data_IF_053892071209
#
_entry.id   IF_053892071209
#
_cell.length_a   1.000
_cell.length_b   1.000
_cell.length_c   1.000
_cell.angle_alpha   90.00
_cell.angle_beta   90.00
_cell.angle_gamma   90.00
#
_symmetry.space_group_name_H-M   'P 1'
#
loop_
_entity.id
_entity.type
_entity.pdbx_description
1 polymer ?
#
# COMPACT_ATOMS: atom_id res chain seq x y z
N UNK A 1 7.19 29.84 -69.27
CA UNK A 1 6.31 28.60 -68.12
C UNK A 1 7.01 28.76 -66.75
N UNK A 2 6.07 29.01 -65.65
CA UNK A 2 6.50 29.49 -64.37
C UNK A 2 6.73 27.81 -63.67
N UNK A 3 8.11 27.88 -63.57
CA UNK A 3 9.20 26.69 -63.42
C UNK A 3 8.58 26.10 -61.85
N UNK A 4 7.16 27.33 -61.21
CA UNK A 4 7.18 26.75 -60.00
C UNK A 4 6.13 25.55 -59.95
N UNK A 5 5.47 25.43 -61.78
CA UNK A 5 4.67 24.45 -62.16
C UNK A 5 5.11 22.92 -62.04
N UNK A 6 6.42 22.91 -62.39
CA UNK A 6 6.96 21.89 -62.92
C UNK A 6 8.08 21.45 -61.38
N UNK A 7 7.76 21.99 -60.45
CA UNK A 7 8.28 21.73 -58.99
C UNK A 7 6.97 20.39 -58.79
N UNK A 8 5.92 21.27 -58.51
CA UNK A 8 4.84 20.68 -58.25
C UNK A 8 4.72 19.14 -58.74
N UNK A 9 5.41 18.93 -60.31
CA UNK A 9 5.10 17.78 -60.92
C UNK A 9 6.22 17.07 -60.30
N UNK A 10 7.06 17.58 -59.78
CA UNK A 10 8.51 16.69 -59.68
C UNK A 10 8.21 16.07 -58.34
N UNK A 11 7.57 16.10 -57.41
CA UNK A 11 7.16 16.16 -56.61
C UNK A 11 6.21 14.78 -56.46
N UNK A 12 5.41 15.28 -57.37
CA UNK A 12 4.12 14.64 -57.85
C UNK A 12 4.57 12.71 -58.41
N UNK A 13 5.62 13.29 -59.03
CA UNK A 13 6.17 12.10 -60.19
C UNK A 13 6.58 10.83 -59.36
N UNK A 14 7.42 11.35 -58.29
CA UNK A 14 7.66 10.48 -57.32
C UNK A 14 6.78 9.87 -56.42
N UNK A 15 5.39 9.86 -56.50
CA UNK A 15 4.56 9.03 -55.87
C UNK A 15 3.59 8.19 -56.76
N UNK A 16 4.49 8.30 -58.03
CA UNK A 16 3.38 8.05 -59.48
C UNK A 16 1.98 8.81 -59.83
N UNK A 17 1.94 9.77 -59.02
CA UNK A 17 0.65 10.80 -59.07
C UNK A 17 0.10 11.33 -60.46
N UNK A 18 1.33 12.03 -61.44
CA UNK A 18 0.88 12.61 -62.97
C UNK A 18 0.47 11.40 -64.00
N UNK A 19 -0.57 12.19 -64.86
CA UNK A 19 -1.04 11.72 -65.65
C UNK A 19 0.14 11.51 -66.61
N UNK A 20 -0.12 10.58 -67.60
CA UNK A 20 0.83 10.11 -68.69
C UNK A 20 0.75 11.12 -69.45
N UNK A 21 0.17 11.99 -69.92
CA UNK A 21 0.44 13.22 -70.78
C UNK A 21 1.27 14.27 -70.34
N UNK A 22 0.73 14.41 -68.97
CA UNK A 22 2.08 15.78 -67.89
C UNK A 22 2.87 15.36 -67.63
N UNK A 23 3.00 13.33 -67.36
CA UNK A 23 4.29 13.21 -67.28
C UNK A 23 5.41 13.27 -68.33
N UNK A 24 4.95 12.98 -69.65
CA UNK A 24 5.84 13.18 -70.76
C UNK A 24 6.13 14.92 -71.10
N UNK A 25 5.59 15.94 -70.38
CA UNK A 25 5.29 17.63 -70.61
C UNK A 25 6.72 17.96 -69.77
N UNK A 26 6.74 16.80 -68.62
CA UNK A 26 8.12 17.11 -67.23
C UNK A 26 9.14 16.20 -67.76
N UNK A 27 8.94 15.32 -68.53
CA UNK A 27 10.17 14.62 -69.36
C UNK A 27 10.66 15.17 -70.16
N UNK A 28 9.98 15.93 -71.59
CA UNK A 28 10.42 16.93 -72.71
C UNK A 28 11.58 18.07 -71.76
N UNK A 29 10.76 18.45 -70.39
CA UNK A 29 11.70 19.80 -69.71
C UNK A 29 12.51 19.46 -69.22
N UNK A 30 12.95 18.19 -68.43
CA UNK A 30 13.73 17.97 -67.51
C UNK A 30 14.91 18.15 -68.51
N UNK A 31 14.87 17.81 -70.34
CA UNK A 31 16.07 17.67 -70.95
C UNK A 31 16.33 18.93 -71.81
N UNK A 32 15.65 20.06 -71.28
CA UNK A 32 16.32 21.59 -71.53
C UNK A 32 16.40 21.84 -70.52
N UNK A 33 15.73 21.92 -69.46
CA UNK A 33 16.21 22.90 -68.09
C UNK A 33 16.93 22.20 -67.43
N UNK A 34 18.55 22.81 -66.87
CA UNK A 34 19.36 22.43 -65.88
C UNK A 34 18.59 22.39 -64.45
N UNK A 35 18.18 23.42 -64.02
CA UNK A 35 17.71 23.80 -62.32
C UNK A 35 16.88 22.67 -62.01
N UNK A 36 15.94 22.09 -62.66
CA UNK A 36 14.59 21.57 -62.53
C UNK A 36 15.45 20.07 -62.76
N UNK A 37 16.47 19.72 -63.44
CA UNK A 37 16.88 18.21 -62.96
C UNK A 37 18.11 18.10 -62.36
N UNK A 38 18.57 19.07 -61.70
CA UNK A 38 19.76 19.81 -60.38
C UNK A 38 18.14 18.77 -59.11
N UNK A 39 17.21 19.81 -59.32
CA UNK A 39 16.14 19.62 -57.79
C UNK A 39 15.57 18.24 -58.02
N UNK A 40 15.51 17.38 -58.87
CA UNK A 40 14.91 16.18 -59.38
C UNK A 40 16.00 14.98 -58.59
N UNK A 41 17.08 15.40 -58.86
CA UNK A 41 18.22 14.86 -58.16
C UNK A 41 18.27 15.01 -56.56
N UNK A 42 18.44 15.94 -56.71
CA UNK A 42 18.06 15.85 -55.05
C UNK A 42 17.11 15.25 -54.07
N UNK A 43 16.06 15.79 -54.56
CA UNK A 43 14.92 14.86 -54.54
C UNK A 43 14.79 13.21 -54.48
N UNK A 44 15.83 12.73 -54.96
CA UNK A 44 15.74 11.50 -55.10
C UNK A 44 16.89 10.85 -54.38
N UNK A 45 17.52 12.03 -53.78
CA UNK A 45 18.50 11.22 -53.08
C UNK A 45 18.20 11.35 -51.64
N UNK A 46 17.33 12.80 -51.55
CA UNK A 46 16.19 12.21 -50.42
C UNK A 46 15.75 11.50 -50.19
N UNK A 47 14.64 10.44 -51.06
CA UNK A 47 14.12 9.65 -50.78
C UNK A 47 14.95 7.99 -50.76
N UNK A 48 15.93 8.23 -51.32
CA UNK A 48 16.76 7.35 -50.61
C UNK A 48 17.35 7.00 -49.75
N UNK A 49 17.85 8.38 -49.11
CA UNK A 49 18.30 8.74 -47.57
C UNK A 49 17.01 7.75 -46.82
N UNK A 50 15.86 8.60 -46.65
CA UNK A 50 14.64 8.08 -46.22
C UNK A 50 14.25 6.36 -46.09
N UNK A 51 14.69 5.58 -47.54
CA UNK A 51 14.09 4.21 -47.91
C UNK A 51 15.34 3.93 -46.86
N UNK A 52 16.42 4.29 -46.65
CA UNK A 52 17.87 3.55 -46.11
C UNK A 52 17.02 3.81 -44.43
N UNK A 53 16.97 4.52 -44.27
CA UNK A 53 16.56 4.58 -42.27
C UNK A 53 15.12 4.44 -42.25
N UNK A 54 14.23 3.47 -42.84
CA UNK A 54 13.22 3.03 -42.38
C UNK A 54 12.97 2.53 -40.81
N UNK A 55 11.95 3.07 -39.93
CA UNK A 55 12.06 2.66 -38.90
C UNK A 55 11.74 1.31 -38.74
N UNK A 56 12.42 1.07 -37.69
CA UNK A 56 12.28 -0.68 -37.43
C UNK A 56 10.77 -1.19 -36.85
N UNK A 57 10.46 -1.91 -38.19
CA UNK A 57 8.73 -2.29 -37.55
C UNK A 57 8.95 -3.12 -36.73
N UNK A 58 8.70 -2.66 -35.68
CA UNK A 58 8.44 -2.97 -33.77
C UNK A 58 7.27 -4.52 -34.11
N UNK A 59 8.05 -5.36 -33.54
CA UNK A 59 7.01 -6.62 -33.47
C UNK A 59 5.70 -6.44 -33.22
N UNK A 60 4.40 -6.58 -33.58
CA UNK A 60 3.11 -6.83 -32.92
C UNK A 60 3.28 -6.96 -31.35
N UNK A 61 3.88 -8.08 -30.87
CA UNK A 61 3.82 -8.57 -29.39
C UNK A 61 4.17 -7.26 -28.46
N UNK A 62 5.42 -6.92 -29.29
CA UNK A 62 5.90 -5.48 -27.92
C UNK A 62 4.94 -4.34 -28.16
N UNK A 63 4.60 -4.21 -29.28
CA UNK A 63 3.48 -3.05 -28.98
C UNK A 63 2.22 -3.28 -27.96
N UNK A 64 2.04 -4.72 -28.40
CA UNK A 64 0.66 -5.26 -27.28
C UNK A 64 0.94 -5.66 -26.26
N UNK A 65 2.23 -5.90 -25.52
CA UNK A 65 2.98 -5.24 -24.34
C UNK A 65 3.13 -4.44 -23.90
N UNK A 66 3.52 -3.27 -24.04
CA UNK A 66 3.76 -2.01 -24.05
C UNK A 66 2.28 -1.22 -23.57
N UNK A 67 1.56 -1.43 -24.55
CA UNK A 67 0.20 -1.53 -24.32
C UNK A 67 -0.67 -1.52 -22.92
N UNK A 68 0.16 -2.73 -22.79
CA UNK A 68 -0.55 -3.43 -21.36
C UNK A 68 -0.35 -3.03 -20.18
N UNK A 69 1.47 -2.95 -20.36
CA UNK A 69 1.95 -2.33 -19.03
C UNK A 69 1.29 -0.67 -18.48
N UNK A 70 1.30 0.24 -19.87
CA UNK A 70 1.00 1.61 -20.25
C UNK A 70 -0.63 1.95 -19.31
N UNK A 71 -1.61 0.38 -20.04
CA UNK A 71 -2.96 0.45 -19.20
C UNK A 71 -2.66 0.23 -17.46
N UNK A 72 -1.94 -0.26 -17.44
CA UNK A 72 -1.56 -1.21 -15.92
C UNK A 72 -1.15 -0.28 -15.04
N UNK A 73 -0.20 0.68 -15.42
CA UNK A 73 0.35 1.99 -14.70
C UNK A 73 -0.35 2.97 -14.46
N UNK A 74 -1.53 3.19 -15.84
CA UNK A 74 -2.60 4.06 -15.51
C UNK A 74 -3.72 3.74 -14.69
N UNK A 75 -4.33 3.02 -14.81
CA UNK A 75 -5.11 2.56 -13.62
C UNK A 75 -4.90 2.44 -12.29
N UNK A 76 -3.20 2.35 -11.71
CA UNK A 76 -2.47 2.66 -10.85
C UNK A 76 -2.68 4.07 -10.08
N UNK A 77 -2.61 4.57 -11.10
CA UNK A 77 -2.41 6.14 -10.85
C UNK A 77 -3.95 6.83 -10.67
N UNK A 78 -4.56 6.35 -11.69
CA UNK A 78 -5.95 6.75 -11.26
C UNK A 78 -6.91 6.52 -9.81
N UNK A 79 -6.78 5.61 -10.02
CA UNK A 79 -7.21 4.75 -8.26
C UNK A 79 -6.70 5.90 -6.92
N UNK A 80 -5.39 6.39 -6.71
CA UNK A 80 -4.68 6.84 -6.33
C UNK A 80 -5.13 7.89 -5.87
N UNK A 81 -5.72 8.61 -6.73
CA UNK A 81 -5.83 10.17 -7.64
C UNK A 81 -7.58 10.11 -6.60
N UNK A 82 -8.61 9.26 -7.05
CA UNK A 82 -9.37 8.98 -6.78
C UNK A 82 -10.15 9.15 -5.48
N UNK A 83 -9.17 8.30 -4.76
CA UNK A 83 -9.21 8.10 -3.26
C UNK A 83 -9.17 9.58 -2.68
N UNK A 84 -8.34 10.34 -2.78
CA UNK A 84 -7.84 11.83 -2.51
C UNK A 84 -9.03 12.36 -2.94
N UNK A 85 -9.82 12.66 -3.75
CA UNK A 85 -10.64 13.26 -4.10
C UNK A 85 -12.01 13.49 -3.93
N UNK A 86 -12.45 11.77 -3.81
CA UNK A 86 -13.64 11.54 -2.64
C UNK A 86 -13.64 11.89 -1.29
N UNK A 87 -12.24 11.96 -0.89
CA UNK A 87 -12.33 12.25 0.34
C UNK A 87 -12.40 13.57 0.76
N UNK A 88 -12.19 14.54 -0.04
CA UNK A 88 -12.25 15.27 -0.16
C UNK A 88 -13.85 16.25 -0.78
N UNK A 89 -14.26 15.77 -1.65
CA UNK A 89 -15.95 15.84 -1.85
C UNK A 89 -16.76 15.41 -1.08
N UNK A 90 -16.68 14.89 -0.51
CA UNK A 90 -17.61 14.21 0.93
C UNK A 90 -17.28 14.79 2.37
N UNK A 91 -16.26 15.57 2.55
CA UNK A 91 -16.47 16.58 3.48
C UNK A 91 -16.57 17.64 2.74
N UNK A 92 -16.76 18.50 2.02
CA UNK A 92 -17.24 19.64 0.99
C UNK A 92 -19.24 19.39 1.25
N UNK A 93 -19.45 18.67 0.86
CA UNK A 93 -20.77 18.72 -0.02
C UNK A 93 -22.20 18.48 1.02
N UNK A 94 -21.86 17.29 2.04
CA UNK A 94 -22.82 17.06 3.04
C UNK A 94 -22.82 17.64 4.59
N UNK A 95 -22.30 18.29 4.55
CA UNK A 95 -22.91 19.44 6.13
C UNK A 95 -23.30 20.43 5.98
N UNK A 96 -24.83 21.23 5.90
CA UNK A 96 -25.05 22.49 6.07
C UNK A 96 -24.51 22.75 7.60
N UNK A 97 -24.16 23.98 7.71
CA UNK A 97 -23.75 24.33 8.97
C UNK A 97 -25.00 24.56 10.50
N UNK A 98 -25.67 24.69 9.97
CA UNK A 98 -26.77 24.31 11.72
C UNK A 98 -26.95 22.83 11.88
N UNK A 99 -26.44 22.07 11.26
CA UNK A 99 -26.98 20.23 11.28
C UNK A 99 -25.92 19.82 11.74
N UNK A 100 -24.77 20.33 11.37
CA UNK A 100 -23.01 20.27 12.01
C UNK A 100 -23.15 20.14 13.90
N UNK A 101 -23.87 21.12 14.57
CA UNK A 101 -23.91 21.62 15.73
C UNK A 101 -24.95 20.74 16.04
N UNK A 102 -26.01 20.47 16.07
CA UNK A 102 -27.02 19.54 16.83
C UNK A 102 -26.68 18.26 16.35
N UNK A 103 -25.67 17.51 15.24
CA UNK A 103 -25.87 16.37 15.60
C UNK A 103 -24.54 15.87 16.28
N UNK A 104 -23.25 17.18 16.15
CA UNK A 104 -22.64 17.09 17.73
C UNK A 104 -22.61 17.26 18.93
N UNK A 105 -23.57 17.84 19.36
CA UNK A 105 -24.49 17.76 20.37
C UNK A 105 -24.83 16.36 20.88
N UNK A 106 -25.50 15.70 19.92
CA UNK A 106 -26.25 14.72 20.36
C UNK A 106 -25.47 13.42 20.47
N UNK A 107 -24.44 13.23 19.49
CA UNK A 107 -22.95 13.11 20.08
C UNK A 107 -22.04 12.51 21.32
N UNK A 108 -22.21 13.52 21.74
CA UNK A 108 -21.62 13.89 23.02
C UNK A 108 -22.13 13.39 24.04
N UNK A 109 -23.69 13.38 24.03
CA UNK A 109 -24.26 13.06 25.24
C UNK A 109 -24.57 11.43 24.84
N UNK A 110 -24.44 11.17 23.57
CA UNK A 110 -24.47 9.24 23.82
C UNK A 110 -23.07 9.19 24.00
N UNK A 111 -22.16 9.37 24.34
CA UNK A 111 -20.71 8.51 24.10
C UNK A 111 -20.71 8.96 25.66
N UNK A 112 -21.30 10.29 26.18
CA UNK A 112 -21.06 10.36 27.68
C UNK A 112 -21.87 9.39 29.09
N UNK A 113 -23.22 8.89 27.48
CA UNK A 113 -23.90 8.13 28.81
C UNK A 113 -23.83 6.71 28.61
N UNK A 114 -23.16 6.09 27.60
CA UNK A 114 -22.24 4.66 27.23
C UNK A 114 -21.19 4.93 27.80
N UNK A 115 -20.20 5.87 28.23
CA UNK A 115 -19.26 5.57 29.59
C UNK A 115 -19.55 5.58 30.73
N UNK A 116 -20.75 5.96 31.10
CA UNK A 116 -21.05 6.55 32.39
C UNK A 116 -21.80 5.20 32.70
N UNK A 117 -22.38 4.31 31.57
CA UNK A 117 -23.14 2.69 31.48
C UNK A 117 -22.23 1.54 31.88
N UNK A 118 -20.62 1.72 30.95
CA UNK A 118 -19.66 0.76 31.24
C UNK A 118 -19.29 1.13 32.39
N UNK A 119 -18.92 1.91 32.90
CA UNK A 119 -18.34 1.98 34.19
C UNK A 119 -19.41 1.72 35.82
N UNK A 120 -20.06 1.69 35.13
CA UNK A 120 -21.39 0.96 36.87
C UNK A 120 -21.36 0.01 36.91
N UNK A 121 -21.46 -0.87 35.55
CA UNK A 121 -21.89 -2.41 35.18
C UNK A 121 -21.01 -3.61 35.52
N UNK A 122 -18.86 -3.67 35.84
CA UNK A 122 -18.03 -4.08 35.94
C UNK A 122 -17.49 -3.65 37.06
N UNK A 123 -17.82 -4.40 38.01
CA UNK A 123 -17.07 -4.45 39.36
C UNK A 123 -16.18 -5.55 39.05
N UNK A 124 -15.14 -5.62 38.53
CA UNK A 124 -13.65 -6.41 38.34
C UNK A 124 -13.15 -6.78 39.52
N UNK A 125 -13.59 -8.14 40.24
CA UNK A 125 -12.79 -8.78 40.89
C UNK A 125 -11.17 -9.16 40.48
N UNK A 126 -10.20 -9.41 40.66
CA UNK A 126 -9.18 -10.11 40.32
C UNK A 126 -8.13 -9.37 40.73
N UNK A 127 -7.58 -10.32 41.89
CA UNK A 127 -6.53 -10.50 43.06
C UNK A 127 -5.61 -11.14 41.82
N UNK A 128 -5.24 -10.61 40.98
CA UNK A 128 -3.29 -10.92 40.48
C UNK A 128 -2.12 -10.28 41.68
N UNK A 129 -1.57 -11.50 41.92
CA UNK A 129 -0.56 -10.89 43.14
C UNK A 129 1.00 -10.76 42.58
N UNK A 130 0.95 -9.94 42.22
CA UNK A 130 2.57 -9.23 41.53
C UNK A 130 3.73 -8.78 42.40
N UNK A 131 4.17 -10.18 43.29
CA UNK A 131 4.94 -10.43 44.73
C UNK A 131 6.18 -11.04 44.68
N UNK A 132 6.46 -11.37 43.09
CA UNK A 132 7.73 -11.64 42.85
C UNK A 132 8.91 -11.69 41.46
N UNK A 133 8.55 -10.29 41.44
CA UNK A 133 9.31 -9.78 39.88
C UNK A 133 10.37 -9.09 40.53
N UNK A 134 10.74 -9.11 41.80
CA UNK A 134 11.94 -8.19 42.45
C UNK A 134 13.24 -8.35 42.41
N UNK A 135 13.93 -8.83 41.90
CA UNK A 135 14.96 -9.37 41.55
C UNK A 135 15.46 -9.42 40.03
N UNK A 136 15.98 -8.05 39.23
CA UNK A 136 16.73 -7.85 38.25
C UNK A 136 16.72 -6.43 38.54
N UNK A 137 17.74 -6.04 38.87
CA UNK A 137 17.77 -4.17 38.24
C UNK A 137 19.03 -3.96 37.75
N UNK A 138 17.59 -3.38 36.81
CA UNK A 138 18.55 -2.46 35.28
C UNK A 138 17.70 -1.22 35.43
N UNK A 139 17.59 -0.58 35.90
CA UNK A 139 17.41 0.77 35.84
C UNK A 139 15.82 1.06 34.89
N UNK A 140 14.55 0.97 35.19
CA UNK A 140 13.70 1.56 35.04
C UNK A 140 13.42 2.93 35.72
N UNK A 141 13.40 4.02 35.15
CA UNK A 141 13.31 5.47 35.60
C UNK A 141 11.55 5.77 35.92
N UNK A 142 10.79 5.08 36.39
CA UNK A 142 9.69 4.84 37.56
C UNK A 142 9.38 6.62 38.10
N UNK A 143 8.40 7.70 37.59
CA UNK A 143 8.50 8.99 38.15
C UNK A 143 7.57 8.81 39.15
N UNK A 144 7.30 9.64 40.36
CA UNK A 144 6.66 9.91 40.82
C UNK A 144 4.78 9.82 41.12
N UNK A 145 4.47 7.93 41.41
CA UNK A 145 3.71 8.00 41.99
C UNK A 145 2.08 8.52 42.10
N UNK A 146 1.08 8.87 40.87
CA UNK A 146 0.43 9.80 41.63
C UNK A 146 -0.72 9.06 42.17
N UNK A 147 -1.13 9.62 42.82
CA UNK A 147 -2.60 8.98 43.79
C UNK A 147 -3.87 9.46 43.14
N UNK A 148 -4.47 8.75 42.79
CA UNK A 148 -6.23 9.02 42.22
C UNK A 148 -7.01 8.03 42.96
N UNK A 149 -8.13 8.88 42.75
CA UNK A 149 -9.44 7.43 43.43
C UNK A 149 -9.23 7.59 45.24
N UNK A 150 -8.91 8.06 45.54
CA UNK A 150 -9.17 7.91 47.41
C UNK A 150 -10.31 7.87 47.97
N UNK A 151 -10.40 6.64 48.52
CA UNK A 151 -11.86 6.47 49.05
C UNK A 151 -11.46 6.24 50.34
N UNK A 152 -12.51 6.96 51.77
CA UNK A 152 -12.66 6.39 52.84
C UNK A 152 -13.59 5.17 52.77
N UNK A 153 -12.77 3.91 53.63
CA UNK A 153 -14.08 3.31 54.20
C UNK A 153 -14.68 3.21 55.42
N UNK A 154 -13.83 3.45 56.78
CA UNK A 154 -14.20 4.00 57.57
C UNK A 154 -13.34 4.45 58.80
N UNK A 155 -13.80 5.73 59.43
CA UNK A 155 -12.93 6.11 60.14
C UNK A 155 -13.18 5.80 62.14
N UNK A 156 -12.28 5.34 62.79
CA UNK A 156 -12.70 5.40 64.20
C UNK A 156 -12.55 6.64 65.29
N UNK A 157 -13.21 7.24 65.43
CA UNK A 157 -13.08 8.51 66.22
C UNK A 157 -12.69 8.36 67.78
N UNK A 158 -12.38 7.11 68.17
CA UNK A 158 -11.81 7.10 69.32
C UNK A 158 -10.73 6.69 69.21
N UNK A 159 -9.92 5.97 68.14
CA UNK A 159 -8.81 5.31 68.37
C UNK A 159 -7.36 6.35 67.40
N UNK A 160 -8.48 7.34 66.21
CA UNK A 160 -7.60 7.64 65.23
C UNK A 160 -7.48 7.51 64.15
N UNK A 161 -7.97 6.01 63.79
CA UNK A 161 -7.55 5.35 62.56
C UNK A 161 -8.26 4.90 61.42
N UNK A 162 -8.20 5.42 60.62
CA UNK A 162 -8.43 5.33 59.47
C UNK A 162 -8.10 4.96 58.46
N UNK A 163 -9.39 3.97 57.58
CA UNK A 163 -9.17 2.68 56.42
C UNK A 163 -9.92 3.75 55.52
N UNK A 164 -8.60 4.10 54.48
CA UNK A 164 -8.62 3.98 53.12
C UNK A 164 -8.60 3.04 52.12
N UNK A 165 -8.85 3.20 50.71
CA UNK A 165 -8.69 3.03 49.58
C UNK A 165 -7.91 3.65 48.15
N UNK A 166 -6.54 3.45 47.59
CA UNK A 166 -6.46 4.49 46.52
C UNK A 166 -5.84 3.89 45.81
N UNK A 167 -5.89 4.36 44.33
CA UNK A 167 -5.55 4.35 43.01
C UNK A 167 -3.83 4.63 42.71
N UNK A 168 -2.68 4.00 42.01
CA UNK A 168 -1.66 5.09 42.01
C UNK A 168 -1.39 4.75 40.63
N UNK A 169 -0.93 5.76 39.73
CA UNK A 169 -0.76 5.39 38.36
C UNK A 169 1.14 6.29 38.21
N UNK A 170 1.77 5.26 38.20
CA UNK A 170 2.98 5.84 38.12
C UNK A 170 3.82 5.91 36.14
N UNK A 171 4.38 6.55 36.08
CA UNK A 171 4.55 6.72 34.60
C UNK A 171 5.69 6.70 34.24
N UNK A 172 6.12 5.41 33.55
CA UNK A 172 7.14 4.70 33.04
C UNK A 172 7.91 5.17 32.00
N UNK A 173 8.97 5.32 31.98
CA UNK A 173 10.07 5.84 30.91
C UNK A 173 10.78 4.70 30.38
N UNK A 174 10.81 4.39 29.06
CA UNK A 174 11.61 3.67 28.71
C UNK A 174 12.35 3.68 27.52
N UNK A 175 13.83 4.42 27.33
CA UNK A 175 14.79 4.59 26.36
C UNK A 175 15.89 3.05 26.35
N UNK A 176 15.16 2.92 25.23
CA UNK A 176 16.60 1.59 24.36
C UNK A 176 15.61 1.57 22.96
N UNK A 177 16.76 0.49 22.57
CA UNK A 177 17.00 0.20 20.97
C UNK A 177 15.37 -0.21 20.80
N UNK A 178 14.85 -0.03 19.69
CA UNK A 178 13.80 -1.07 19.22
C UNK A 178 14.16 -2.43 19.25
N UNK A 179 15.43 -2.58 18.89
CA UNK A 179 15.98 -4.28 18.89
C UNK A 179 16.11 -4.74 20.42
N UNK A 180 15.51 -3.61 21.46
CA UNK A 180 15.25 -4.44 22.66
C UNK A 180 14.61 -5.12 23.12
N UNK A 181 14.65 -6.56 23.87
CA UNK A 181 13.25 -7.18 24.04
C UNK A 181 12.12 -6.12 24.98
N UNK A 182 12.43 -5.45 25.71
CA UNK A 182 11.62 -5.11 26.31
C UNK A 182 11.22 -3.67 25.91
N UNK A 183 11.67 -2.83 25.03
CA UNK A 183 11.15 -2.09 23.76
C UNK A 183 10.07 -3.08 22.92
N UNK A 184 10.58 -4.03 22.29
CA UNK A 184 9.90 -4.88 21.36
C UNK A 184 8.37 -5.00 22.16
N UNK A 185 8.44 -5.58 23.46
CA UNK A 185 7.20 -6.08 24.16
C UNK A 185 6.17 -4.63 24.38
N UNK A 186 6.93 -3.82 25.06
CA UNK A 186 6.12 -2.45 24.76
C UNK A 186 5.32 -1.98 23.38
N UNK A 187 6.05 -1.70 22.66
CA UNK A 187 5.75 -2.05 21.00
C UNK A 187 4.53 -2.64 20.13
N UNK A 188 4.79 -3.90 20.79
CA UNK A 188 4.15 -4.80 20.47
C UNK A 188 2.07 -4.97 20.90
N UNK A 189 2.33 -4.47 22.34
CA UNK A 189 1.57 -4.48 23.25
C UNK A 189 0.60 -3.03 22.88
N UNK A 190 1.48 -1.94 22.61
CA UNK A 190 1.13 -0.83 22.15
C UNK A 190 0.00 -1.03 20.32
N UNK A 191 0.62 -1.96 19.87
CA UNK A 191 0.07 -2.56 18.50
C UNK A 191 -1.14 -2.98 18.61
N UNK A 192 -1.59 -3.86 19.83
CA UNK A 192 -2.74 -4.67 19.95
C UNK A 192 -3.65 -4.36 20.73
N UNK A 193 -3.53 -3.08 21.97
CA UNK A 193 -4.18 -3.07 22.76
C UNK A 193 -4.04 -1.82 22.59
N UNK A 194 -3.63 -0.74 22.40
CA UNK A 194 -3.93 0.87 22.56
C UNK A 194 -5.47 0.91 21.47
N UNK A 195 -5.98 1.97 22.18
CA UNK A 195 -7.30 2.95 21.47
C UNK A 195 -7.03 3.30 20.56
N UNK A 196 -6.06 4.16 20.68
CA UNK A 196 -5.68 5.16 19.54
C UNK A 196 -4.80 4.88 18.68
N UNK A 197 -5.29 4.97 17.12
CA UNK A 197 -4.89 4.50 15.97
C UNK A 197 -3.93 4.98 15.44
N UNK A 198 -3.49 6.01 16.21
CA UNK A 198 -2.34 7.31 15.71
C UNK A 198 -1.58 6.51 16.61
N UNK A 199 -1.43 6.05 17.73
CA UNK A 199 -0.39 5.29 18.57
C UNK A 199 0.15 4.08 18.14
N UNK A 200 -1.04 3.32 18.38
CA UNK A 200 -0.69 1.80 17.25
C UNK A 200 0.13 1.43 15.88
N UNK A 201 -0.42 2.96 14.49
CA UNK A 201 0.63 3.04 13.61
C UNK A 201 1.90 3.13 13.86
N UNK A 202 1.94 4.52 14.90
CA UNK A 202 3.19 4.56 15.41
C UNK A 202 4.31 3.41 15.95
N UNK A 203 3.78 2.20 16.39
CA UNK A 203 4.31 1.32 16.84
C UNK A 203 4.85 0.72 15.96
N UNK A 204 3.46 0.13 14.77
CA UNK A 204 3.85 -0.72 13.57
C UNK A 204 5.21 -0.11 12.32
N UNK A 205 4.70 1.54 12.96
CA UNK A 205 6.74 2.26 12.04
C UNK A 205 7.50 1.60 12.61
N UNK A 206 7.52 1.75 13.84
CA UNK A 206 8.74 1.75 15.12
C UNK A 206 9.17 0.23 14.30
N UNK A 207 8.28 -0.63 14.76
CA UNK A 207 8.60 -2.67 14.24
C UNK A 207 9.57 -2.12 12.72
N UNK A 208 8.71 -1.61 11.88
CA UNK A 208 9.53 -1.69 10.79
C UNK A 208 10.39 -0.99 10.32
N UNK A 209 11.14 0.09 11.11
CA UNK A 209 12.35 0.39 11.20
C UNK A 209 13.72 -0.21 11.11
N UNK A 210 13.18 -1.40 12.21
CA UNK A 210 14.16 -2.83 12.38
C UNK A 210 14.78 -3.20 11.46
N UNK A 211 14.45 -3.17 9.84
CA UNK A 211 14.94 -3.69 8.73
C UNK A 211 15.85 -2.59 8.44
N UNK A 212 16.24 -1.57 8.17
CA UNK A 212 17.03 -1.21 7.53
C UNK A 212 18.63 -1.42 8.75
N UNK A 213 18.89 -1.99 9.52
CA UNK A 213 20.60 -1.76 10.16
C UNK A 213 20.51 -3.03 9.83
N UNK A 214 20.11 -4.67 9.81
CA UNK A 214 20.85 -5.98 9.71
C UNK A 214 20.56 -6.46 8.29
N UNK A 215 21.89 -5.67 7.76
CA UNK A 215 22.17 -6.24 6.61
C UNK A 215 22.54 -7.68 6.35
N UNK A 216 22.72 -8.77 7.11
CA UNK A 216 23.40 -10.15 7.23
C UNK A 216 22.55 -11.31 7.33
N UNK A 217 21.65 -11.98 6.45
CA UNK A 217 20.58 -12.87 7.24
C UNK A 217 19.18 -12.53 6.92
N UNK A 218 18.41 -13.71 6.68
CA UNK A 218 16.72 -13.54 6.60
C UNK A 218 16.32 -12.77 8.44
N UNK A 219 16.52 -11.81 8.26
CA UNK A 219 15.75 -11.42 9.65
C UNK A 219 14.80 -12.13 10.73
N UNK A 220 14.79 -12.86 11.64
CA UNK A 220 14.06 -13.70 12.39
C UNK A 220 13.28 -12.36 13.30
N UNK A 221 12.39 -12.47 13.40
CA UNK A 221 11.02 -11.82 13.92
C UNK A 221 11.20 -12.09 15.27
N UNK A 222 11.10 -11.74 16.43
CA UNK A 222 10.38 -12.03 17.50
C UNK A 222 8.60 -12.59 17.43
N UNK A 223 8.76 -13.91 18.08
CA UNK A 223 7.33 -14.17 18.08
C UNK A 223 6.11 -13.49 18.48
N UNK A 224 6.71 -12.24 19.26
CA UNK A 224 5.87 -11.69 20.12
C UNK A 224 5.19 -10.59 18.78
N UNK A 225 6.75 -9.84 18.30
CA UNK A 225 5.90 -8.71 17.57
C UNK A 225 5.52 -9.43 16.22
N UNK A 226 5.17 -10.63 15.72
CA UNK A 226 5.13 -11.60 15.11
C UNK A 226 3.48 -11.50 14.61
N UNK A 227 3.27 -12.42 16.07
CA UNK A 227 1.18 -12.08 16.40
C UNK A 227 0.59 -11.05 16.45
N UNK A 228 1.89 -9.74 17.23
CA UNK A 228 1.03 -8.44 16.67
C UNK A 228 1.03 -7.68 15.86
N UNK A 229 1.94 -8.14 14.67
CA UNK A 229 1.72 -7.52 13.70
C UNK A 229 0.64 -8.05 12.73
N UNK A 230 0.83 -9.65 12.72
CA UNK A 230 -0.40 -10.58 12.13
C UNK A 230 -2.25 -10.24 12.84
N UNK A 231 -1.91 -10.22 14.11
CA UNK A 231 -3.32 -9.46 14.77
C UNK A 231 -3.56 -7.96 14.33
N UNK A 232 -2.59 -7.18 13.96
CA UNK A 232 -2.74 -5.79 13.64
C UNK A 232 -3.68 -5.86 12.39
N UNK A 233 -2.84 -6.62 11.32
CA UNK A 233 -3.23 -7.21 9.84
C UNK A 233 -4.77 -7.12 9.65
N UNK A 234 -5.13 -8.54 10.43
CA UNK A 234 -6.21 -9.08 10.38
C UNK A 234 -7.33 -8.58 10.89
N UNK A 235 -7.25 -7.55 12.30
CA UNK A 235 -8.08 -7.10 13.01
C UNK A 235 -8.01 -5.95 13.16
N UNK A 236 -6.87 -5.44 12.80
CA UNK A 236 -7.36 -3.89 13.63
C UNK A 236 -8.58 -3.09 12.91
N UNK A 237 -9.44 -2.06 13.48
CA UNK A 237 -10.27 -1.33 12.81
C UNK A 237 -9.66 -0.53 12.06
N UNK A 238 -8.76 0.35 11.94
CA UNK A 238 -8.03 1.28 11.38
C UNK A 238 -7.23 0.84 10.29
N UNK A 239 -7.83 0.76 8.60
CA UNK A 239 -6.96 0.44 7.13
C UNK A 239 -5.80 0.93 7.36
N UNK A 240 -5.50 2.02 7.79
CA UNK A 240 -4.06 2.34 7.90
C UNK A 240 -3.10 1.36 8.73
N UNK A 241 -3.53 1.47 9.72
CA UNK A 241 -2.78 0.35 10.99
C UNK A 241 -2.59 -0.72 10.36
N UNK A 242 -3.59 -1.81 9.53
CA UNK A 242 -3.71 -2.71 8.95
C UNK A 242 -2.58 -2.68 7.37
N UNK A 243 -2.78 -1.83 6.86
CA UNK A 243 -1.46 -1.48 6.14
C UNK A 243 -0.11 -1.08 6.14
N UNK A 244 0.01 -0.64 7.04
CA UNK A 244 1.07 -0.49 7.54
C UNK A 244 1.80 -2.19 8.10
N UNK A 245 0.85 -2.63 8.49
CA UNK A 245 1.45 -4.16 9.19
C UNK A 245 1.52 -5.33 7.73
N UNK A 246 0.53 -5.19 6.61
CA UNK A 246 1.40 -5.53 5.33
C UNK A 246 2.22 -5.43 5.14
N UNK A 247 2.88 -4.30 4.72
CA UNK A 247 4.34 -3.51 4.47
C UNK A 247 5.43 -3.63 5.46
N UNK A 248 5.28 -3.83 6.65
CA UNK A 248 6.26 -4.47 7.25
C UNK A 248 6.34 -6.10 7.47
N UNK A 249 5.49 -6.84 6.90
CA UNK A 249 4.92 -8.43 7.24
C UNK A 249 5.80 -9.00 5.89
N UNK A 250 5.42 -8.17 4.60
CA UNK A 250 6.02 -8.76 3.51
C UNK A 250 7.44 -9.17 3.31
N UNK A 251 8.21 -8.25 4.19
CA UNK A 251 9.32 -8.49 4.46
C UNK A 251 10.26 -9.47 5.16
N UNK A 252 9.29 -10.13 5.79
CA UNK A 252 9.59 -11.23 6.36
C UNK A 252 8.92 -12.93 5.84
N UNK A 253 8.82 -12.89 4.79
CA UNK A 253 8.07 -13.78 3.62
C UNK A 253 9.72 -14.30 3.71
N UNK A 254 9.16 -15.90 3.47
CA UNK A 254 8.48 -16.96 3.90
C UNK A 254 7.93 -17.24 4.89
N UNK A 255 7.77 -16.47 5.99
CA UNK A 255 7.15 -17.56 7.30
C UNK A 255 5.80 -17.98 7.58
N UNK A 256 5.93 -19.21 7.57
CA UNK A 256 4.06 -19.70 7.48
C UNK A 256 3.60 -19.28 8.01
N UNK A 257 3.67 -18.31 9.24
CA UNK A 257 2.39 -17.78 9.88
C UNK A 257 2.38 -16.69 8.93
N UNK A 258 3.10 -16.03 8.55
CA UNK A 258 2.97 -14.52 7.66
C UNK A 258 2.15 -14.70 6.40
N UNK A 259 2.56 -16.22 5.59
CA UNK A 259 2.00 -16.72 4.77
C UNK A 259 0.46 -16.89 4.97
N UNK A 260 0.05 -17.54 6.26
CA UNK A 260 -1.48 -17.77 6.19
C UNK A 260 -2.07 -16.66 6.23
N UNK A 261 -1.47 -15.35 7.54
CA UNK A 261 -1.88 -13.93 7.45
C UNK A 261 -2.34 -13.58 5.81
N UNK A 262 -1.52 -13.71 5.04
CA UNK A 262 -1.43 -12.71 3.78
C UNK A 262 -2.42 -13.92 2.76
N UNK A 263 -2.30 -14.96 2.88
CA UNK A 263 -3.88 -15.66 2.12
C UNK A 263 -4.84 -15.60 2.89
N UNK A 264 -5.35 -15.14 4.19
CA UNK A 264 -6.47 -14.95 4.89
C UNK A 264 -7.03 -13.14 4.16
N UNK A 265 -5.81 -12.62 4.56
CA UNK A 265 -6.16 -11.14 3.86
C UNK A 265 -6.59 -11.29 2.50
N UNK A 266 -6.49 -12.31 1.61
CA UNK A 266 -6.39 -12.84 0.12
C UNK A 266 -8.30 -13.35 -0.09
N UNK A 267 -8.70 -14.16 1.11
CA UNK A 267 -9.87 -14.85 1.11
C UNK A 267 -11.09 -13.69 1.76
N UNK A 268 -10.49 -12.67 2.65
CA UNK A 268 -11.66 -11.89 3.47
C UNK A 268 -11.74 -11.00 3.73
N UNK A 269 -10.50 -10.05 3.26
CA UNK A 269 -10.38 -8.54 3.15
C UNK A 269 -11.00 -8.00 2.51
N UNK A 270 -12.35 -7.37 2.89
CA UNK A 270 -13.21 -6.00 1.81
C UNK A 270 -12.01 -5.13 1.00
N UNK A 271 -10.84 -4.65 1.82
CA UNK A 271 -10.15 -3.76 1.13
C UNK A 271 -9.32 -4.30 0.08
N UNK A 272 -10.11 -3.74 -1.20
CA UNK A 272 -8.80 -4.00 -2.54
C UNK A 272 -7.39 -3.95 -2.60
N UNK A 273 -7.44 -2.87 -1.57
CA UNK A 273 -5.70 -2.17 -1.86
C UNK A 273 -5.02 -3.60 -1.05
N UNK A 274 -5.48 -3.64 0.10
CA UNK A 274 -4.61 -4.73 0.56
C UNK A 274 -4.60 -6.11 0.31
N UNK A 275 -5.74 -6.66 -0.74
CA UNK A 275 -5.79 -7.77 -1.26
C UNK A 275 -4.46 -7.40 -2.37
N UNK A 276 -4.21 -6.43 -3.48
CA UNK A 276 -3.52 -5.86 -4.39
C UNK A 276 -2.00 -6.47 -3.54
N UNK A 277 -1.78 -5.98 -2.22
CA UNK A 277 -0.64 -5.77 -1.83
C UNK A 277 -0.22 -7.25 -1.08
N UNK A 278 -1.16 -8.08 -1.02
CA UNK A 278 -1.17 -9.27 -0.15
C UNK A 278 -0.81 -9.98 -1.68
N UNK A 279 -1.41 -10.28 -2.28
CA UNK A 279 -1.39 -10.79 -4.09
C UNK A 279 0.12 -10.95 -4.43
N UNK A 280 0.72 -9.41 -4.84
CA UNK A 280 2.06 -9.12 -5.09
C UNK A 280 3.05 -9.22 -4.34
N UNK A 281 2.95 -9.54 -2.98
CA UNK A 281 4.06 -10.27 -2.01
C UNK A 281 4.21 -11.35 -2.78
N UNK A 282 3.17 -12.39 -2.63
CA UNK A 282 3.53 -13.83 -2.98
C UNK A 282 4.38 -14.01 -3.93
N UNK A 283 5.74 -14.24 -3.76
CA UNK A 283 6.52 -15.02 -5.17
C UNK A 283 6.50 -16.53 -4.82
N UNK A 284 5.66 -17.09 -6.00
CA UNK A 284 5.72 -18.58 -5.94
C UNK A 284 7.09 -19.08 -5.83
N UNK A 285 8.17 -18.83 -6.74
CA UNK A 285 9.74 -19.08 -6.93
C UNK A 285 10.36 -19.02 -5.35
N UNK A 286 9.50 -19.20 -4.13
CA UNK A 286 9.93 -18.71 -2.94
C UNK A 286 9.68 -20.35 -1.82
N UNK A 287 8.61 -20.66 -2.74
CA UNK A 287 7.96 -21.87 -2.25
C UNK A 287 7.72 -23.60 -2.82
N UNK A 288 8.56 -22.99 -3.61
CA UNK A 288 8.59 -24.46 -4.62
C UNK A 288 8.68 -25.48 -4.40
N UNK A 289 9.72 -25.71 -3.14
CA UNK A 289 9.63 -26.68 -1.84
C UNK A 289 9.44 -26.85 -0.83
N UNK A 290 8.40 -25.88 -0.65
CA UNK A 290 7.94 -25.42 0.47
C UNK A 290 6.34 -26.16 1.25
N UNK A 291 5.67 -26.68 2.12
CA UNK A 291 4.77 -27.43 2.37
C UNK A 291 3.65 -26.10 2.00
N UNK A 292 3.93 -25.25 2.18
CA UNK A 292 3.00 -23.66 1.72
C UNK A 292 2.44 -23.62 0.25
N UNK A 293 3.14 -24.34 -0.21
CA UNK A 293 3.36 -24.41 -2.31
C UNK A 293 1.77 -24.87 -2.16
N UNK A 294 1.22 -25.90 -1.78
CA UNK A 294 -0.31 -26.52 -2.16
C UNK A 294 -1.52 -25.58 -1.56
N UNK A 295 -1.19 -24.60 -0.53
CA UNK A 295 -2.61 -24.06 0.26
C UNK A 295 -2.35 -22.73 -0.82
N UNK A 296 -1.05 -22.01 -1.39
CA UNK A 296 -0.96 -20.86 -2.13
C UNK A 296 -1.33 -21.03 -3.19
N UNK A 297 -0.97 -22.17 -4.13
CA UNK A 297 -1.57 -22.26 -5.48
C UNK A 297 -3.49 -22.74 -5.39
N UNK A 298 -4.24 -23.34 -4.16
CA UNK A 298 -5.69 -23.67 -4.13
C UNK A 298 -5.71 -22.07 -3.91
N UNK A 299 -5.45 -21.14 -3.49
CA UNK A 299 -5.95 -20.18 -3.20
C UNK A 299 -5.83 -18.99 -4.27
N UNK A 300 -4.56 -19.13 -5.30
CA UNK A 300 -4.36 -19.04 -6.21
C UNK A 300 -5.43 -19.10 -7.52
N UNK A 301 -5.33 -20.73 -7.55
CA UNK A 301 -6.59 -21.09 -8.48
C UNK A 301 -7.99 -20.99 -8.25
N UNK A 302 -8.07 -20.36 -7.17
CA UNK A 302 -9.87 -20.10 -6.78
C UNK A 302 -9.87 -18.12 -7.21
N UNK A 303 -8.90 -17.73 -7.06
CA UNK A 303 -8.94 -16.35 -7.17
C UNK A 303 -8.72 -15.78 -8.77
N UNK A 304 -8.04 -16.97 -9.29
CA UNK A 304 -8.24 -16.84 -10.68
C UNK A 304 -9.00 -16.99 -11.60
N UNK A 305 -10.22 -18.05 -11.19
CA UNK A 305 -11.77 -17.91 -11.04
C UNK A 305 -12.98 -16.84 -10.68
N UNK A 306 -12.57 -16.52 -9.72
CA UNK A 306 -14.03 -16.17 -9.11
C UNK A 306 -13.43 -14.82 -8.23
N UNK A 307 -12.39 -14.09 -7.93
CA UNK A 307 -12.38 -12.96 -7.24
C UNK A 307 -13.26 -11.67 -8.02
N UNK A 308 -13.48 -10.77 -7.69
CA UNK A 308 -14.53 -10.15 -8.34
C UNK A 308 -13.27 -8.56 -8.77
N UNK A 309 -12.38 -8.51 -8.51
CA UNK A 309 -11.07 -7.96 -9.10
C UNK A 309 -10.34 -8.28 -10.20
N UNK A 310 -10.42 -7.49 -11.33
CA UNK A 310 -9.94 -7.98 -12.28
C UNK A 310 -8.49 -8.04 -12.39
N UNK A 311 -7.51 -7.27 -11.68
CA UNK A 311 -6.15 -7.33 -11.10
C UNK A 311 -6.07 -8.38 -10.66
N UNK A 312 -6.34 -8.70 -9.29
CA UNK A 312 -6.21 -9.92 -8.73
C UNK A 312 -6.74 -11.35 -9.82
N UNK A 313 -7.49 -11.15 -10.38
CA UNK A 313 -7.58 -12.62 -11.70
C UNK A 313 -6.54 -12.93 -11.90
N UNK A 314 -6.11 -11.84 -12.95
CA UNK A 314 -5.38 -11.59 -13.75
C UNK A 314 -3.66 -12.31 -13.47
N UNK A 315 -3.36 -11.56 -12.39
CA UNK A 315 -2.04 -11.78 -11.35
C UNK A 315 -2.02 -12.92 -10.46
N UNK A 316 -3.08 -13.93 -10.75
CA UNK A 316 -3.44 -14.63 -9.98
C UNK A 316 -3.30 -15.84 -11.33
N UNK A 317 -3.63 -15.91 -12.05
CA UNK A 317 -3.53 -16.43 -13.32
C UNK A 317 -2.04 -17.23 -14.24
N UNK A 318 -1.30 -15.51 -13.95
CA UNK A 318 -0.05 -15.51 -14.57
C UNK A 318 0.91 -16.16 -13.34
N UNK A 319 0.75 -15.74 -12.11
CA UNK A 319 1.46 -16.80 -11.21
C UNK A 319 1.50 -18.79 -11.38
N UNK A 320 0.42 -18.57 -11.32
CA UNK A 320 -0.04 -19.63 -12.17
C UNK A 320 0.65 -20.84 -13.21
N UNK A 321 0.70 -19.93 -14.46
CA UNK A 321 1.69 -20.23 -15.31
C UNK A 321 3.16 -19.69 -15.27
N UNK A 322 3.59 -19.30 -14.22
CA UNK A 322 5.25 -19.87 -13.85
C UNK A 322 5.69 -20.45 -13.38
N UNK A 323 4.76 -21.20 -12.70
CA UNK A 323 5.04 -22.73 -12.17
C UNK A 323 4.97 -23.68 -12.79
N UNK A 324 4.26 -24.04 -13.89
CA UNK A 324 3.39 -25.25 -14.89
C UNK A 324 4.91 -25.41 -15.96
#
# INVERSE_FOLDING_TARGET
>A
MKHKQFKEWLQLSLYQELSEQERTILEDHLLACESCRSEMQELKKFHELLAYRRPLEIQEPLIQDARRTLRLRILAEAEQRSLWTKLRGVMDGMISRPVQAALAGTATLAVGILVGYLVFKFPTENNFTLARLSSASTAMDAGEPQITNIRFVDRNAQSGDVEFTFETITPMHIRGNVNDERVQKVLARALVSDQNAGTRLRAVNMIGTQMEQKSNGVPKLETEIKTALITALLHDRNLGVRREAINVLKNYLPDPAIVHAFLNVLANETNTGLKITAINSLDLSKYENQPMNQEILEMLKNKAKSDDNNYIRIKAKLALQEVQ
#
